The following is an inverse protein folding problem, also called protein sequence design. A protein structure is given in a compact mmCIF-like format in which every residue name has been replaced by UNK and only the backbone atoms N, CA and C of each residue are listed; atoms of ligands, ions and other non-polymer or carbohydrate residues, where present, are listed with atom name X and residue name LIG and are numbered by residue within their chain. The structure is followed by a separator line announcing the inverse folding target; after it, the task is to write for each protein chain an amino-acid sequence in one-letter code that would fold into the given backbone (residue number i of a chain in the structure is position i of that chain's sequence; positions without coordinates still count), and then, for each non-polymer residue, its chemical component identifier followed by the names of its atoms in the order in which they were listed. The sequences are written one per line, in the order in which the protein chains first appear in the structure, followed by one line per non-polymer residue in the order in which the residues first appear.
data_IF_639564590159
#
_entry.id   IF_639564590159
#
_cell.length_a   1.000
_cell.length_b   1.000
_cell.length_c   1.000
_cell.angle_alpha   90.00
_cell.angle_beta   90.00
_cell.angle_gamma   90.00
#
_symmetry.space_group_name_H-M   'P 1'
#
loop_
_entity.id
_entity.type
_entity.pdbx_description
1 polymer ?
#
# COMPACT_ATOMS: atom_id res chain seq x y z
N UNK A 1 -8.04 -37.73 -22.97
CA UNK A 1 -6.84 -38.01 -23.42
C UNK A 1 -6.38 -36.45 -23.69
N UNK A 2 -5.69 -35.48 -23.07
CA UNK A 2 -5.50 -34.38 -23.24
C UNK A 2 -4.86 -34.11 -24.37
N UNK A 3 -4.83 -34.14 -25.61
CA UNK A 3 -4.09 -33.97 -26.76
C UNK A 3 -2.91 -32.55 -26.72
N UNK A 4 -2.93 -31.63 -25.22
CA UNK A 4 -2.57 -31.19 -25.51
C UNK A 4 -1.02 -30.71 -25.31
N UNK A 5 -0.82 -29.48 -25.75
CA UNK A 5 0.59 -29.23 -26.33
C UNK A 5 1.74 -29.23 -24.61
N UNK A 6 2.75 -29.99 -24.68
CA UNK A 6 3.21 -29.98 -23.56
C UNK A 6 3.85 -29.07 -22.90
N UNK A 7 3.79 -28.80 -21.65
CA UNK A 7 4.21 -27.73 -20.56
C UNK A 7 5.41 -27.08 -20.95
N UNK A 8 6.87 -28.06 -21.08
CA UNK A 8 7.85 -27.04 -21.61
C UNK A 8 7.79 -26.70 -22.69
N UNK A 9 7.52 -26.95 -23.73
CA UNK A 9 6.87 -25.98 -24.84
C UNK A 9 6.00 -25.28 -24.52
N UNK A 10 5.07 -25.28 -24.36
CA UNK A 10 4.29 -23.71 -23.32
C UNK A 10 5.21 -22.52 -23.14
N UNK A 11 6.40 -23.09 -22.30
CA UNK A 11 7.31 -22.38 -21.56
C UNK A 11 8.17 -21.60 -22.95
N UNK A 12 9.13 -22.79 -23.36
CA UNK A 12 10.28 -21.74 -24.42
C UNK A 12 9.28 -21.06 -25.41
N UNK A 13 8.06 -21.07 -25.98
CA UNK A 13 6.92 -20.36 -26.97
C UNK A 13 6.74 -19.27 -26.80
N UNK A 14 6.71 -19.20 -25.12
CA UNK A 14 6.32 -17.69 -24.51
C UNK A 14 7.74 -16.91 -24.56
N UNK A 15 8.51 -17.26 -23.61
CA UNK A 15 9.86 -16.89 -23.72
C UNK A 15 10.51 -16.68 -25.04
N UNK A 16 10.30 -17.36 -26.36
CA UNK A 16 10.82 -17.18 -27.40
C UNK A 16 10.39 -15.89 -28.24
N UNK A 17 11.21 -14.70 -28.43
CA UNK A 17 10.88 -13.96 -28.65
C UNK A 17 10.24 -13.47 -30.28
N UNK A 18 11.09 -14.41 -30.85
CA UNK A 18 10.15 -14.56 -32.46
C UNK A 18 9.12 -15.49 -32.67
N UNK A 19 8.56 -15.55 -31.43
CA UNK A 19 7.00 -16.08 -31.70
C UNK A 19 5.76 -15.00 -31.08
N UNK A 20 4.96 -15.02 -32.21
CA UNK A 20 3.81 -13.95 -31.67
C UNK A 20 3.34 -13.89 -30.69
N UNK A 21 3.14 -14.71 -29.85
CA UNK A 21 2.85 -14.83 -28.25
C UNK A 21 3.72 -14.52 -27.42
N UNK A 22 4.58 -14.38 -27.55
CA UNK A 22 5.78 -13.85 -26.47
C UNK A 22 5.03 -12.45 -25.79
N UNK A 23 5.85 -12.37 -25.07
CA UNK A 23 5.20 -11.41 -24.14
C UNK A 23 3.26 -11.21 -23.78
N UNK A 24 2.81 -11.69 -24.18
CA UNK A 24 1.42 -11.65 -24.03
C UNK A 24 0.90 -11.79 -23.11
N UNK A 25 -0.46 -11.29 -22.27
CA UNK A 25 -1.45 -11.91 -21.56
C UNK A 25 -1.79 -13.31 -21.72
N UNK A 26 -2.05 -13.96 -20.67
CA UNK A 26 -2.19 -15.30 -20.39
C UNK A 26 -3.18 -15.46 -21.96
N UNK A 27 -4.57 -14.65 -21.77
CA UNK A 27 -5.97 -14.98 -23.04
C UNK A 27 -4.96 -14.77 -24.10
N UNK A 28 -4.50 -13.88 -24.40
CA UNK A 28 -4.20 -13.76 -25.81
C UNK A 28 -3.33 -14.69 -26.50
N UNK A 29 -2.02 -14.90 -25.22
CA UNK A 29 -1.06 -16.10 -25.71
C UNK A 29 -1.68 -17.75 -25.25
N UNK A 30 -3.17 -17.96 -24.66
CA UNK A 30 -3.51 -18.82 -25.18
C UNK A 30 -4.16 -19.07 -26.42
N UNK A 31 -5.02 -17.98 -26.94
CA UNK A 31 -5.66 -18.08 -28.15
C UNK A 31 -4.53 -18.14 -29.35
N UNK A 32 -3.16 -16.96 -29.04
CA UNK A 32 -2.41 -17.84 -29.66
C UNK A 32 -1.53 -19.12 -30.23
N UNK A 33 -1.75 -19.80 -29.19
CA UNK A 33 -1.46 -21.32 -29.21
C UNK A 33 -2.31 -22.39 -29.64
N UNK A 34 -4.11 -22.02 -29.18
CA UNK A 34 -4.92 -22.40 -29.88
C UNK A 34 -4.85 -22.75 -31.21
N UNK A 35 -4.83 -21.41 -32.28
CA UNK A 35 -4.72 -21.01 -33.09
C UNK A 35 -3.66 -22.04 -33.94
N UNK A 36 -2.43 -21.54 -33.97
CA UNK A 36 -1.15 -22.37 -34.32
C UNK A 36 -1.28 -23.67 -34.43
N UNK A 37 -1.31 -24.59 -32.94
CA UNK A 37 -1.62 -26.06 -33.09
C UNK A 37 -2.89 -26.40 -33.51
N UNK A 38 -3.86 -25.77 -33.32
CA UNK A 38 -5.33 -26.38 -34.17
C UNK A 38 -5.59 -27.55 -32.37
N UNK A 39 -5.36 -26.58 -31.17
CA UNK A 39 -5.86 -27.56 -30.25
C UNK A 39 -6.73 -26.77 -29.25
N UNK A 40 -7.62 -27.15 -28.24
CA UNK A 40 -8.19 -26.77 -27.26
C UNK A 40 -7.44 -26.61 -25.76
N UNK A 41 -7.06 -25.90 -25.50
CA UNK A 41 -6.62 -25.68 -24.23
C UNK A 41 -7.38 -24.58 -22.47
N UNK A 42 -7.19 -25.53 -21.94
CA UNK A 42 -7.88 -25.00 -20.75
C UNK A 42 -7.07 -23.94 -20.02
N UNK A 43 -7.71 -22.88 -19.12
CA UNK A 43 -7.24 -21.71 -19.11
C UNK A 43 -6.15 -21.84 -17.70
N UNK A 44 -7.20 -23.10 -16.84
CA UNK A 44 -6.10 -23.70 -16.00
C UNK A 44 -5.35 -23.72 -16.02
N UNK A 45 -5.16 -24.67 -16.75
CA UNK A 45 -3.72 -25.74 -17.58
C UNK A 45 -2.73 -24.19 -18.23
N UNK A 46 -3.22 -23.45 -18.90
CA UNK A 46 -1.94 -22.56 -19.57
C UNK A 46 -1.74 -21.84 -18.19
N UNK A 47 -2.52 -21.14 -17.28
CA UNK A 47 -2.26 -20.53 -16.25
C UNK A 47 -1.32 -21.44 -15.01
N UNK A 48 -1.50 -22.25 -15.12
CA UNK A 48 -0.55 -23.14 -13.74
C UNK A 48 1.04 -23.89 -14.65
N UNK A 49 1.00 -23.78 -16.37
CA UNK A 49 1.89 -23.76 -16.69
C UNK A 49 2.77 -22.87 -17.03
N UNK A 50 2.29 -21.14 -16.49
CA UNK A 50 2.74 -20.24 -17.10
C UNK A 50 3.27 -19.72 -15.35
N UNK A 51 2.60 -20.03 -14.59
CA UNK A 51 2.71 -19.44 -12.68
C UNK A 51 4.20 -20.01 -12.82
N UNK A 52 4.80 -21.28 -13.27
CA UNK A 52 6.09 -21.85 -13.22
C UNK A 52 7.16 -21.47 -13.98
N UNK A 53 7.01 -20.41 -14.79
CA UNK A 53 8.21 -18.94 -15.71
C UNK A 53 7.87 -18.34 -14.53
N UNK A 54 9.46 -17.88 -14.45
CA UNK A 54 9.55 -16.44 -13.45
C UNK A 54 9.06 -15.20 -14.09
N UNK A 55 9.79 -15.09 -15.50
CA UNK A 55 9.82 -13.73 -16.06
C UNK A 55 7.83 -13.40 -16.26
N UNK A 56 7.33 -14.80 -16.65
CA UNK A 56 6.14 -14.10 -16.44
C UNK A 56 5.53 -13.82 -15.25
N UNK A 57 5.72 -14.34 -14.10
CA UNK A 57 5.41 -13.89 -12.58
C UNK A 57 5.95 -12.58 -12.21
N UNK A 58 6.97 -12.56 -12.41
CA UNK A 58 7.92 -10.85 -12.22
C UNK A 58 6.79 -9.69 -13.21
N UNK A 59 6.42 -10.24 -13.85
CA UNK A 59 5.42 -9.55 -15.21
C UNK A 59 3.94 -9.39 -14.74
N UNK A 60 3.25 -10.49 -13.38
CA UNK A 60 1.89 -10.14 -13.49
C UNK A 60 1.73 -9.06 -12.88
N UNK A 61 0.99 -8.27 -13.28
CA UNK A 61 0.81 -6.91 -12.46
C UNK A 61 -0.59 -7.11 -11.90
N UNK A 62 -0.09 -7.42 -10.23
CA UNK A 62 -0.90 -8.25 -9.31
C UNK A 62 -2.21 -6.61 -8.94
N UNK A 63 -2.96 -6.26 -9.99
CA UNK A 63 -3.84 -5.04 -9.68
C UNK A 63 -4.72 -5.51 -8.98
N UNK A 64 -4.94 -5.55 -7.62
CA UNK A 64 -5.91 -5.40 -6.64
C UNK A 64 -7.08 -4.34 -7.10
N UNK A 65 -8.09 -4.26 -7.32
CA UNK A 65 -9.01 -3.66 -7.49
C UNK A 65 -9.50 -3.18 -5.81
N UNK A 66 -8.76 -1.58 -6.00
CA UNK A 66 -8.98 -0.92 -4.87
C UNK A 66 -9.91 0.03 -5.19
N UNK A 67 -11.46 -0.40 -4.08
CA UNK A 67 -12.45 0.69 -4.72
C UNK A 67 -11.67 1.64 -4.81
N UNK A 68 -11.55 2.87 -5.28
CA UNK A 68 -10.95 4.00 -5.09
C UNK A 68 -11.98 4.76 -4.16
N UNK A 69 -12.07 5.37 -2.90
CA UNK A 69 -13.05 6.28 -2.49
C UNK A 69 -12.66 7.95 -2.68
N UNK A 70 -13.63 8.28 -3.38
CA UNK A 70 -13.49 9.57 -3.86
C UNK A 70 -13.01 10.56 -2.86
N UNK A 71 -12.31 11.38 -2.51
CA UNK A 71 -12.38 12.37 -1.81
C UNK A 71 -12.62 13.87 -2.24
N UNK A 72 -13.79 13.90 -2.96
CA UNK A 72 -14.76 15.05 -3.63
C UNK A 72 -15.17 15.73 -2.66
N UNK A 73 -14.92 15.68 -1.36
CA UNK A 73 -15.62 16.74 0.17
C UNK A 73 -14.69 17.64 0.62
N UNK A 74 -13.19 16.78 0.09
CA UNK A 74 -12.33 17.94 1.24
C UNK A 74 -11.85 18.72 -0.07
N UNK A 75 -11.80 20.37 0.53
CA UNK A 75 -12.24 21.52 -0.22
C UNK A 75 -10.90 22.26 -0.08
N UNK A 76 -10.12 22.24 1.16
CA UNK A 76 -9.49 23.19 1.88
C UNK A 76 -8.31 22.14 2.50
N UNK A 77 -7.47 23.26 2.65
CA UNK A 77 -6.40 23.01 3.73
C UNK A 77 -6.29 22.47 5.06
N UNK A 78 -5.82 21.70 5.58
CA UNK A 78 -6.16 21.48 7.05
C UNK A 78 -7.53 20.50 7.03
N UNK A 79 -8.21 20.26 6.23
CA UNK A 79 -9.85 19.97 6.48
C UNK A 79 -9.57 18.46 6.73
N UNK A 80 -9.05 17.58 5.86
CA UNK A 80 -9.05 16.11 6.25
C UNK A 80 -7.15 15.70 6.23
N UNK A 81 -6.93 15.69 7.61
CA UNK A 81 -5.66 14.86 7.84
C UNK A 81 -5.56 13.24 7.83
N UNK A 82 -4.70 12.46 7.25
CA UNK A 82 -4.57 10.89 7.39
C UNK A 82 -3.46 11.02 8.44
N UNK A 83 -2.96 10.30 9.47
CA UNK A 83 -2.24 9.97 9.75
C UNK A 83 -1.77 8.29 9.94
N UNK A 84 -0.41 8.04 10.12
CA UNK A 84 0.10 6.92 10.64
C UNK A 84 1.22 6.88 10.92
N UNK A 85 2.08 5.72 11.74
CA UNK A 85 2.87 5.87 12.59
C UNK A 85 3.67 4.14 11.88
N UNK A 86 4.93 4.48 10.97
CA UNK A 86 5.53 3.54 10.13
C UNK A 86 6.54 3.72 11.52
N UNK A 87 7.55 1.94 11.46
CA UNK A 87 8.10 1.45 12.25
C UNK A 87 9.56 1.13 11.38
N UNK A 88 10.75 1.39 11.81
CA UNK A 88 12.11 1.67 11.27
C UNK A 88 13.03 0.81 12.09
N UNK A 89 12.51 -0.77 12.27
CA UNK A 89 13.86 -1.62 13.31
C UNK A 89 15.15 -1.11 12.84
N UNK A 90 15.78 -0.35 11.76
CA UNK A 90 17.24 -0.10 10.93
C UNK A 90 17.65 0.55 12.11
N UNK A 91 16.84 1.60 12.37
CA UNK A 91 17.18 2.47 13.14
C UNK A 91 17.48 2.42 14.86
N UNK A 92 16.81 1.91 14.86
CA UNK A 92 17.12 1.68 16.54
C UNK A 92 18.24 0.58 16.88
N UNK A 93 19.49 0.35 16.07
CA UNK A 93 20.92 0.06 16.17
C UNK A 93 21.35 0.78 16.59
N UNK A 94 22.66 0.66 17.04
CA UNK A 94 23.42 1.63 18.36
C UNK A 94 24.27 2.05 18.01
N UNK A 95 24.41 2.00 16.30
CA UNK A 95 24.98 3.07 15.40
C UNK A 95 24.45 4.71 15.62
N UNK A 96 22.98 4.89 15.68
CA UNK A 96 22.64 6.44 15.98
C UNK A 96 22.34 6.57 17.60
N UNK A 97 22.94 5.66 18.74
CA UNK A 97 22.82 6.37 19.99
C UNK A 97 21.60 7.35 20.20
N UNK A 98 20.64 7.50 19.55
CA UNK A 98 19.07 7.97 19.79
C UNK A 98 17.62 7.33 19.58
N UNK A 99 18.25 6.36 19.61
CA UNK A 99 16.87 4.92 19.67
C UNK A 99 15.78 5.50 19.14
N UNK A 100 15.87 5.80 17.94
CA UNK A 100 14.97 6.21 17.30
C UNK A 100 13.92 5.10 16.07
N UNK A 101 12.42 4.34 16.04
CA UNK A 101 12.38 3.76 15.96
C UNK A 101 11.19 3.76 14.70
N UNK A 102 10.08 4.90 15.21
CA UNK A 102 8.87 5.16 14.91
C UNK A 102 8.39 6.86 14.26
N UNK A 103 8.25 6.65 12.78
CA UNK A 103 7.79 8.02 12.39
C UNK A 103 6.59 7.86 12.18
N UNK A 104 6.10 9.21 12.77
CA UNK A 104 4.50 9.98 12.72
C UNK A 104 4.42 10.22 11.94
N UNK A 105 3.35 9.94 10.77
CA UNK A 105 3.41 10.39 9.77
C UNK A 105 1.89 11.71 9.56
N UNK A 106 1.77 13.05 9.24
CA UNK A 106 0.62 13.16 9.21
C UNK A 106 0.60 13.92 7.82
N UNK A 107 -0.22 13.59 7.14
CA UNK A 107 -0.67 13.90 5.62
C UNK A 107 -2.03 15.00 5.39
N UNK A 108 -2.08 16.12 4.71
CA UNK A 108 -3.42 16.94 3.95
C UNK A 108 -3.75 15.95 3.27
N UNK A 109 -4.62 15.47 2.84
CA UNK A 109 -5.27 15.42 2.05
C UNK A 109 -5.82 15.98 0.83
N UNK A 110 -6.07 17.23 0.83
CA UNK A 110 -5.81 18.12 -0.25
C UNK A 110 -4.79 18.18 -1.02
N UNK A 111 -3.99 19.11 0.20
CA UNK A 111 -2.47 19.75 -1.14
C UNK A 111 -1.31 18.57 -0.89
N UNK A 112 -1.32 17.42 -0.35
CA UNK A 112 -0.93 16.28 -0.05
C UNK A 112 0.75 16.82 0.78
N UNK A 113 0.29 18.15 1.37
CA UNK A 113 1.43 18.03 2.55
C UNK A 113 1.64 17.02 3.51
N UNK A 114 3.34 16.85 3.78
CA UNK A 114 3.64 16.19 4.82
C UNK A 114 4.10 16.56 5.97
N UNK A 115 3.88 16.21 6.78
CA UNK A 115 4.37 16.53 8.02
C UNK A 115 4.34 14.78 8.92
N UNK A 116 6.04 14.71 9.63
CA UNK A 116 6.64 14.14 10.40
C UNK A 116 7.62 14.22 11.39
N UNK A 117 7.07 13.57 12.25
CA UNK A 117 7.97 13.17 13.64
C UNK A 117 8.24 12.21 14.39
N UNK A 118 10.19 11.67 14.23
CA UNK A 118 10.28 10.47 14.97
C UNK A 118 10.34 10.61 15.97
N UNK A 119 9.88 9.32 16.64
CA UNK A 119 9.43 8.83 18.09
C UNK A 119 10.28 7.81 18.45
N UNK A 120 10.61 7.71 19.37
CA UNK A 120 11.38 6.70 20.26
C UNK A 120 10.65 5.51 20.61
N UNK A 121 9.58 6.05 20.99
CA UNK A 121 8.35 4.97 21.63
C UNK A 121 6.78 5.18 20.89
N UNK A 122 6.54 3.45 20.51
CA UNK A 122 4.77 3.68 19.94
C UNK A 122 4.11 3.64 21.59
N UNK A 123 3.72 4.61 22.01
CA UNK A 123 2.99 4.80 22.87
C UNK A 123 1.98 6.14 22.73
N UNK A 124 0.85 5.79 23.71
CA UNK A 124 0.24 7.42 23.71
C UNK A 124 0.41 8.53 23.71
N UNK A 125 1.76 8.94 25.04
CA UNK A 125 1.81 10.27 25.26
C UNK A 125 3.01 10.48 23.88
N UNK A 126 3.79 9.77 23.65
CA UNK A 126 4.41 10.26 22.44
C UNK A 126 3.90 10.49 21.08
N UNK A 127 2.43 9.85 20.81
CA UNK A 127 1.97 10.25 19.43
C UNK A 127 0.80 11.57 20.02
N UNK A 128 0.31 11.54 21.47
CA UNK A 128 -0.16 13.24 21.55
C UNK A 128 1.04 14.42 21.67
N UNK A 129 2.37 14.13 22.14
CA UNK A 129 3.26 15.13 21.91
C UNK A 129 3.44 15.28 20.14
N UNK A 130 3.09 14.65 19.44
CA UNK A 130 3.62 14.11 18.04
C UNK A 130 2.15 15.26 17.76
N UNK A 131 1.00 14.67 17.80
CA UNK A 131 -0.25 15.73 17.84
C UNK A 131 -0.13 17.29 17.99
N UNK A 132 0.24 17.63 19.17
CA UNK A 132 0.22 18.58 20.00
C UNK A 132 0.92 19.67 19.68
N UNK A 133 2.52 19.20 18.68
CA UNK A 133 3.36 20.07 17.75
C UNK A 133 2.61 20.32 16.66
N UNK A 134 2.22 19.30 16.01
CA UNK A 134 1.15 19.37 15.01
C UNK A 134 -0.13 20.77 14.98
N UNK A 135 -0.85 20.41 15.90
CA UNK A 135 -1.88 21.60 15.73
C UNK A 135 -1.08 22.81 16.40
N UNK A 136 0.14 22.90 17.28
CA UNK A 136 0.22 24.67 17.12
C UNK A 136 1.01 24.94 16.35
N UNK A 137 1.64 24.24 15.50
CA UNK A 137 2.02 24.71 14.25
C UNK A 137 1.41 24.98 13.13
N UNK A 138 0.14 24.25 12.94
CA UNK A 138 -0.56 24.44 11.56
C UNK A 138 -2.44 24.62 12.22
N UNK A 139 -2.35 24.71 13.42
CA UNK A 139 -3.74 24.36 13.81
C UNK A 139 -4.63 23.35 14.07
N UNK A 140 -5.90 23.00 14.44
CA UNK A 140 -6.74 22.07 14.53
C UNK A 140 -7.06 21.52 13.29
N UNK A 141 -7.07 20.41 12.63
CA UNK A 141 -7.77 20.00 11.14
C UNK A 141 -9.07 19.53 11.68
N UNK A 142 -10.39 19.72 10.69
CA UNK A 142 -11.77 19.42 10.86
C UNK A 142 -11.99 17.97 11.57
N UNK A 143 -10.78 17.21 10.69
CA UNK A 143 -10.83 15.73 10.17
C UNK A 143 -9.24 15.23 10.79
N UNK A 144 -9.49 13.95 11.90
CA UNK A 144 -8.42 13.29 11.22
C UNK A 144 -8.99 11.97 11.09
N UNK A 145 -8.14 10.93 10.43
CA UNK A 145 -8.40 9.88 9.88
C UNK A 145 -7.09 8.94 10.56
N UNK A 146 -6.99 7.74 10.83
CA UNK A 146 -6.22 6.38 11.11
C UNK A 146 -6.53 5.75 10.95
N UNK A 147 -5.70 4.24 10.94
CA UNK A 147 -5.86 3.07 11.25
C UNK A 147 -6.10 2.81 12.73
N UNK A 148 -6.58 1.57 12.68
CA UNK A 148 -6.60 1.61 13.99
C UNK A 148 -5.70 0.86 14.94
N UNK A 149 -4.85 1.43 15.24
CA UNK A 149 -3.40 1.95 16.21
C UNK A 149 -4.34 1.84 17.72
N UNK A 150 -3.52 0.83 18.84
CA UNK A 150 -3.88 1.07 20.17
C UNK A 150 -3.39 2.36 20.78
N UNK A 151 -2.67 3.03 20.30
CA UNK A 151 -2.25 4.37 20.94
C UNK A 151 -3.41 5.61 20.91
N UNK A 152 -3.64 5.32 19.42
CA UNK A 152 -5.25 6.35 19.02
C UNK A 152 -6.12 6.00 19.46
N UNK A 153 -6.38 4.54 19.42
CA UNK A 153 -7.42 4.42 20.36
C UNK A 153 -7.61 4.81 22.12
N UNK A 154 -6.35 4.42 22.60
CA UNK A 154 -6.42 5.50 23.83
C UNK A 154 -6.62 6.72 23.80
N UNK A 155 -6.14 7.77 22.80
CA UNK A 155 -6.00 8.87 22.91
C UNK A 155 -7.66 9.60 22.99
N UNK A 156 -8.15 8.61 21.58
CA UNK A 156 -9.29 8.79 21.55
C UNK A 156 -10.59 8.45 22.60
N UNK A 157 -10.12 7.29 22.88
CA UNK A 157 -11.04 7.03 24.75
C UNK A 157 -10.77 7.99 25.36
N UNK A 158 -9.91 8.84 25.58
CA UNK A 158 -9.55 10.20 26.86
C UNK A 158 -10.04 11.32 26.27
N UNK A 159 -11.09 11.37 25.18
CA UNK A 159 -11.33 12.55 24.75
C UNK A 159 -10.51 13.93 24.31
N UNK A 160 -9.12 13.50 24.08
CA UNK A 160 -7.95 13.94 23.14
C UNK A 160 -8.73 15.31 22.04
N UNK A 161 -9.12 14.23 21.10
CA UNK A 161 -9.87 14.89 20.08
C UNK A 161 -11.20 15.76 20.37
N UNK A 162 -12.03 14.99 20.73
CA UNK A 162 -13.34 15.91 21.23
C UNK A 162 -13.18 17.36 21.37
N UNK A 163 -12.22 17.30 22.92
CA UNK A 163 -11.79 18.22 23.16
C UNK A 163 -11.12 19.28 22.56
N UNK A 164 -11.10 19.11 21.45
CA UNK A 164 -10.53 20.17 20.63
C UNK A 164 -11.13 20.48 19.28
N UNK A 165 -12.72 19.64 19.05
CA UNK A 165 -13.10 19.67 18.09
C UNK A 165 -12.57 19.09 16.98
N UNK A 166 -12.13 18.23 17.21
CA UNK A 166 -11.53 17.65 15.80
C UNK A 166 -12.33 16.14 15.60
N UNK A 167 -12.62 16.03 14.61
CA UNK A 167 -13.47 14.81 14.54
C UNK A 167 -12.40 13.65 14.05
N UNK A 168 -12.70 13.08 14.99
CA UNK A 168 -11.56 11.26 14.56
C UNK A 168 -12.18 10.37 14.07
N UNK A 169 -11.79 9.96 12.94
CA UNK A 169 -12.18 8.31 12.49
C UNK A 169 -10.92 7.46 12.60
N UNK A 170 -11.76 6.05 12.86
CA UNK A 170 -10.86 4.93 12.48
C UNK A 170 -11.36 4.41 11.01
N UNK A 171 -10.22 3.94 10.04
CA UNK A 171 -10.80 3.43 9.04
C UNK A 171 -11.07 1.70 9.28
N UNK A 172 -12.06 1.44 8.62
CA UNK A 172 -12.49 0.29 8.77
C UNK A 172 -11.60 -0.60 7.69
N UNK A 173 -11.15 -1.83 8.59
CA UNK A 173 -10.40 -2.91 7.45
C UNK A 173 -11.60 -3.40 6.37
N UNK A 174 -11.18 -3.33 4.86
CA UNK A 174 -10.00 -3.23 4.35
C UNK A 174 -9.19 -2.02 4.34
N UNK A 175 -9.56 -0.67 4.89
CA UNK A 175 -9.31 0.31 4.15
C UNK A 175 -8.56 0.83 4.82
N UNK A 176 -7.14 1.03 4.28
CA UNK A 176 -5.75 1.48 5.05
C UNK A 176 -5.84 2.75 4.93
N UNK A 177 -5.04 3.88 5.18
CA UNK A 177 -4.82 5.08 5.46
C UNK A 177 -3.86 5.53 4.00
N UNK A 178 -4.49 5.21 2.61
CA UNK A 178 -3.84 5.22 1.56
C UNK A 178 -2.57 6.29 1.34
N UNK A 179 -2.82 7.19 1.59
CA UNK A 179 -1.99 8.03 1.28
C UNK A 179 -0.52 8.16 2.27
N UNK A 180 -1.16 7.95 3.74
CA UNK A 180 0.18 7.36 4.56
C UNK A 180 0.77 6.05 4.49
N UNK A 181 0.31 5.36 3.52
CA UNK A 181 0.84 4.24 3.54
C UNK A 181 1.43 4.37 2.36
N UNK A 182 1.26 5.38 1.73
CA UNK A 182 2.26 5.25 0.26
C UNK A 182 3.76 5.60 0.61
N UNK A 183 3.75 6.77 1.67
CA UNK A 183 5.03 6.66 2.11
C UNK A 183 5.89 6.24 2.99
N UNK A 184 5.74 5.24 3.53
CA UNK A 184 6.09 3.96 3.94
C UNK A 184 6.63 3.09 3.23
N UNK A 185 5.86 3.12 2.28
CA UNK A 185 6.71 2.85 0.56
C UNK A 185 7.81 3.35 0.35
N UNK A 186 7.61 5.04 0.43
CA UNK A 186 8.73 5.59 -0.42
C UNK A 186 9.97 5.73 0.64
N UNK A 187 9.71 6.13 2.24
CA UNK A 187 10.92 6.34 2.99
C UNK A 187 11.51 5.46 3.73
N UNK A 188 10.81 3.76 3.07
CA UNK A 188 11.79 2.34 3.55
C UNK A 188 12.41 2.33 1.74
N UNK A 189 12.18 2.83 0.70
CA UNK A 189 13.16 2.61 -0.35
C UNK A 189 14.15 3.58 -0.39
N UNK A 190 14.58 4.58 0.50
CA UNK A 190 15.36 5.49 0.91
C UNK A 190 16.33 5.71 2.15
N UNK A 191 15.81 4.53 2.66
CA UNK A 191 16.58 3.89 4.02
C UNK A 191 17.38 3.02 4.23
#
# INVERSE_FOLDING_TARGET
MESGIPPEKIRSLWLDKDFPGHGLGLLAFKQELESRFNVKLSDKYVKNVMLRVPEYVQNIIRRKKIDRRNYDSVHGFFELVQVDLAEFPQFSTNQTKKGWRYVFCAIDVYTSFLWTKVLREKNSQSVQNAFDELFREYGFPQKVESDQAGELKKLKSEGYFENRKVYFHFKRPPNKCAFAGKLQNILAFHA
#
